data_IF_169654556176
#
_entry.id   IF_169654556176
#
_cell.length_a   1.000
_cell.length_b   1.000
_cell.length_c   1.000
_cell.angle_alpha   90.00
_cell.angle_beta   90.00
_cell.angle_gamma   90.00
#
_symmetry.space_group_name_H-M   'P 1'
#
loop_
_entity.id
_entity.type
_entity.pdbx_description
1 polymer ?
#
# COMPACT_ATOMS: atom_id res chain seq x y z
N UNK A 1 10.29 8.21 31.16
CA UNK A 1 9.85 8.79 29.78
C UNK A 1 10.00 8.01 28.69
N UNK A 2 9.30 6.59 28.44
CA UNK A 2 9.95 5.81 27.47
C UNK A 2 9.00 6.06 26.31
N UNK A 3 7.69 6.83 26.67
CA UNK A 3 6.56 6.27 25.55
C UNK A 3 6.41 7.77 24.65
N UNK A 4 6.85 7.72 23.32
CA UNK A 4 7.03 8.56 22.88
C UNK A 4 5.37 8.73 22.04
N UNK A 5 4.60 9.53 22.96
CA UNK A 5 3.00 10.15 22.69
C UNK A 5 3.34 10.83 20.98
N UNK A 6 2.83 10.14 20.15
CA UNK A 6 2.44 10.83 19.15
C UNK A 6 1.39 11.94 19.47
N UNK A 7 1.64 13.37 19.38
CA UNK A 7 1.13 14.47 19.57
C UNK A 7 0.47 14.71 18.04
N UNK A 8 1.21 14.69 17.38
CA UNK A 8 1.16 15.36 16.11
C UNK A 8 1.29 13.99 15.10
N UNK A 9 0.41 13.31 14.14
CA UNK A 9 0.88 12.27 13.22
C UNK A 9 -0.40 11.55 12.70
N UNK A 10 -0.73 10.90 11.57
CA UNK A 10 -1.71 10.70 11.35
C UNK A 10 -2.37 9.30 11.85
N UNK A 11 -1.27 8.64 13.43
CA UNK A 11 -1.71 8.41 14.50
C UNK A 11 -2.38 8.97 15.26
N UNK A 12 -2.13 9.63 15.59
CA UNK A 12 -2.18 10.70 16.84
C UNK A 12 -3.67 11.26 16.26
N UNK A 13 -4.73 11.16 15.26
CA UNK A 13 -5.91 11.60 15.00
C UNK A 13 -7.10 10.11 15.14
N UNK A 14 -7.75 10.46 15.97
CA UNK A 14 -8.51 10.32 16.77
C UNK A 14 -10.06 9.85 15.72
N UNK A 15 -9.89 9.00 14.97
CA UNK A 15 -10.83 8.73 14.22
C UNK A 15 -12.36 8.11 15.10
N UNK A 16 -13.60 8.12 15.35
CA UNK A 16 -14.32 8.09 15.60
C UNK A 16 -15.03 6.50 15.79
N UNK A 17 -14.10 5.60 16.46
CA UNK A 17 -14.20 4.18 16.26
C UNK A 17 -15.79 3.60 15.71
N UNK A 18 -16.36 3.73 16.49
CA UNK A 18 -18.30 2.82 15.59
C UNK A 18 -18.17 3.64 14.41
N UNK A 19 -17.77 4.52 13.56
CA UNK A 19 -17.99 5.19 12.27
C UNK A 19 -16.85 4.67 11.15
N UNK A 20 -15.49 4.34 11.98
CA UNK A 20 -14.19 3.68 11.01
C UNK A 20 -14.80 2.35 11.38
N UNK A 21 -15.07 1.60 11.83
CA UNK A 21 -15.46 -0.42 12.41
C UNK A 21 -16.72 -0.13 11.29
N UNK A 22 -17.73 0.99 10.93
CA UNK A 22 -18.85 0.39 10.52
C UNK A 22 -18.64 0.95 8.77
N UNK A 23 -18.09 1.64 8.42
CA UNK A 23 -17.48 2.01 7.13
C UNK A 23 -16.38 0.76 6.77
N UNK A 24 -15.90 0.38 7.53
CA UNK A 24 -14.30 -0.56 7.21
C UNK A 24 -15.00 -1.77 7.19
N UNK A 25 -16.19 -2.39 7.95
CA UNK A 25 -16.73 -3.63 7.24
C UNK A 25 -17.68 -3.25 6.23
N UNK A 26 -18.65 -2.67 6.07
CA UNK A 26 -18.98 -2.17 4.46
C UNK A 26 -17.95 -2.07 3.31
N UNK A 27 -16.97 -1.39 3.57
CA UNK A 27 -16.13 -1.42 2.17
C UNK A 27 -14.98 -3.43 2.38
N UNK A 28 -14.90 -3.44 3.43
CA UNK A 28 -14.52 -4.66 3.76
C UNK A 28 -15.58 -5.85 2.30
N UNK A 29 -16.89 -5.69 3.41
CA UNK A 29 -18.14 -6.78 2.64
C UNK A 29 -17.84 -6.69 1.06
N UNK A 30 -17.87 -5.61 0.63
CA UNK A 30 -17.62 -5.02 -0.83
C UNK A 30 -16.72 -5.02 -1.06
N UNK A 31 -15.60 -5.16 -0.86
CA UNK A 31 -14.39 -5.48 -1.56
C UNK A 31 -14.27 -7.23 -1.83
N UNK A 32 -14.45 -7.79 -0.88
CA UNK A 32 -14.55 -9.15 -0.75
C UNK A 32 -14.96 -9.24 -1.98
N UNK A 33 -16.83 -9.75 -1.97
CA UNK A 33 -17.87 -9.83 -3.19
C UNK A 33 -17.38 -9.39 -4.23
N UNK A 34 -16.33 -7.77 -4.15
CA UNK A 34 -16.31 -7.89 -5.97
C UNK A 34 -14.72 -8.03 -6.67
N UNK A 35 -13.74 -9.11 -5.45
CA UNK A 35 -12.47 -9.69 -5.20
C UNK A 35 -11.79 -8.75 -5.85
N UNK A 36 -11.78 -7.22 -5.37
CA UNK A 36 -10.81 -6.42 -5.81
C UNK A 36 -9.02 -6.59 -5.63
N UNK A 37 -8.44 -6.17 -6.76
CA UNK A 37 -7.29 -6.44 -6.75
C UNK A 37 -6.73 -5.43 -7.94
N UNK A 38 -5.94 -4.23 -7.48
CA UNK A 38 -5.71 -3.67 -8.51
C UNK A 38 -4.17 -4.29 -9.42
N UNK A 39 -3.38 -5.05 -8.67
CA UNK A 39 -2.54 -5.91 -9.91
C UNK A 39 -3.27 -6.91 -10.37
N UNK A 40 -4.93 -7.99 -10.15
CA UNK A 40 -6.07 -8.12 -11.20
C UNK A 40 -6.34 -7.35 -12.12
N UNK A 41 -6.84 -6.26 -11.77
CA UNK A 41 -7.17 -5.18 -12.57
C UNK A 41 -6.20 -4.89 -13.95
N UNK A 42 -4.95 -4.61 -13.61
CA UNK A 42 -3.91 -4.67 -15.24
C UNK A 42 -3.73 -6.01 -15.46
N UNK A 43 -3.12 -7.13 -15.32
CA UNK A 43 -3.40 -8.54 -15.06
C UNK A 43 -4.21 -8.44 -16.20
N UNK A 44 -5.72 -8.52 -15.83
CA UNK A 44 -6.51 -9.30 -16.53
C UNK A 44 -7.09 -8.56 -17.94
N UNK A 45 -6.74 -7.04 -17.68
CA UNK A 45 -6.58 -5.70 -18.85
C UNK A 45 -5.94 -6.55 -20.16
N UNK A 46 -4.49 -6.96 -19.75
CA UNK A 46 -3.46 -6.67 -20.63
C UNK A 46 -3.61 -8.05 -21.37
N UNK A 47 -3.70 -9.40 -20.62
CA UNK A 47 -3.78 -10.98 -20.56
C UNK A 47 -5.04 -11.18 -21.72
N UNK A 48 -6.18 -10.73 -20.78
CA UNK A 48 -7.81 -11.57 -21.20
C UNK A 48 -8.28 -10.69 -21.64
N UNK A 49 -7.76 -9.68 -21.70
CA UNK A 49 -8.92 -7.95 -22.11
C UNK A 49 -10.07 -7.79 -21.57
N UNK A 50 -10.12 -8.16 -20.45
CA UNK A 50 -11.38 -7.92 -19.57
C UNK A 50 -11.46 -6.36 -18.91
N UNK A 51 -12.69 -5.30 -19.52
CA UNK A 51 -12.76 -4.67 -18.71
C UNK A 51 -13.06 -4.82 -17.46
N UNK A 52 -13.69 -5.81 -17.19
CA UNK A 52 -14.45 -5.50 -15.27
C UNK A 52 -13.77 -4.78 -14.41
N UNK A 53 -12.56 -5.53 -14.09
CA UNK A 53 -11.81 -4.95 -12.50
C UNK A 53 -11.00 -3.65 -13.45
N UNK A 54 -10.94 -3.16 -14.13
CA UNK A 54 -10.58 -2.29 -14.68
C UNK A 54 -11.59 -1.10 -14.51
N UNK A 55 -12.77 -1.36 -14.79
CA UNK A 55 -13.66 -0.04 -14.34
C UNK A 55 -13.89 0.24 -13.37
N UNK A 56 -14.10 -0.75 -12.36
CA UNK A 56 -13.76 -0.42 -10.65
C UNK A 56 -12.42 0.13 -10.34
N UNK A 57 -11.14 0.15 -10.98
CA UNK A 57 -10.18 0.73 -10.37
C UNK A 57 -10.31 2.30 -11.06
N UNK A 58 -10.45 2.05 -12.02
CA UNK A 58 -10.98 3.37 -12.83
C UNK A 58 -11.75 4.61 -12.29
N UNK A 59 -12.70 3.88 -11.64
CA UNK A 59 -14.00 4.62 -10.93
C UNK A 59 -13.53 5.08 -9.64
N UNK A 60 -12.69 4.14 -8.96
CA UNK A 60 -12.11 4.05 -7.45
C UNK A 60 -11.38 6.01 -7.41
N UNK A 61 -10.33 5.90 -8.95
CA UNK A 61 -9.63 7.38 -9.01
C UNK A 61 -10.44 8.09 -9.44
N UNK A 62 -11.76 7.84 -10.32
CA UNK A 62 -12.21 9.10 -10.34
C UNK A 62 -12.99 9.75 -8.83
N UNK A 63 -13.79 9.22 -8.66
CA UNK A 63 -14.27 9.43 -7.03
C UNK A 63 -12.79 9.56 -6.10
N UNK A 64 -12.20 9.47 -6.16
CA UNK A 64 -11.67 10.26 -5.27
C UNK A 64 -11.10 11.07 -5.66
N UNK A 65 -11.00 11.53 -6.82
CA UNK A 65 -10.33 12.95 -7.58
C UNK A 65 -11.66 13.82 -7.05
N UNK A 66 -12.78 13.24 -7.65
CA UNK A 66 -14.15 14.52 -7.37
C UNK A 66 -14.07 14.70 -5.77
N UNK A 67 -14.13 13.58 -4.90
CA UNK A 67 -14.48 13.99 -3.38
C UNK A 67 -13.32 14.60 -3.37
N UNK A 68 -12.12 14.46 -3.43
CA UNK A 68 -10.74 15.54 -3.25
C UNK A 68 -10.57 17.06 -3.28
N UNK A 69 -12.08 17.22 -4.71
CA UNK A 69 -12.15 18.86 -5.24
C UNK A 69 -13.00 19.54 -4.58
N UNK A 70 -14.30 18.16 -4.13
CA UNK A 70 -15.29 19.02 -3.35
C UNK A 70 -14.97 19.41 -1.80
N UNK A 71 -14.14 18.37 -1.31
CA UNK A 71 -13.59 18.85 -0.08
C UNK A 71 -12.68 19.84 0.26
N UNK A 72 -11.98 20.57 -1.22
CA UNK A 72 -10.78 21.46 -1.31
C UNK A 72 -9.53 21.00 -0.90
N UNK A 73 -9.31 19.50 -0.93
CA UNK A 73 -7.66 19.11 -0.89
C UNK A 73 -7.52 18.60 -1.54
N UNK A 74 -7.63 18.99 -3.14
CA UNK A 74 -6.84 18.62 -4.35
C UNK A 74 -5.27 19.64 -4.35
N UNK A 75 -4.50 19.69 -3.67
CA UNK A 75 -3.01 20.77 -4.21
C UNK A 75 -2.53 20.20 -5.53
N UNK A 76 -2.82 20.45 -6.34
CA UNK A 76 -1.99 20.31 -7.32
C UNK A 76 -0.66 20.75 -7.20
N UNK A 77 0.61 19.53 -7.86
CA UNK A 77 1.80 19.56 -7.29
C UNK A 77 2.37 18.54 -6.73
N UNK A 78 3.42 18.40 -6.83
CA UNK A 78 4.47 17.04 -5.89
C UNK A 78 5.01 17.67 -4.44
N UNK A 79 5.14 18.68 -4.39
CA UNK A 79 5.21 19.46 -2.68
C UNK A 79 4.78 19.45 -1.62
N UNK A 80 4.77 18.65 -0.53
CA UNK A 80 3.81 18.89 0.83
C UNK A 80 3.15 17.66 0.48
N UNK A 81 2.70 16.96 -0.25
CA UNK A 81 1.91 15.51 -0.37
C UNK A 81 2.56 14.75 0.60
N UNK A 82 1.03 14.53 1.66
CA UNK A 82 1.67 13.26 2.52
C UNK A 82 2.05 11.72 1.86
N UNK A 83 2.64 11.51 2.75
CA UNK A 83 3.44 10.73 2.67
C UNK A 83 4.73 10.07 1.70
N UNK A 84 4.53 10.95 -0.01
CA UNK A 84 5.43 11.75 -0.87
C UNK A 84 6.15 12.76 -0.36
N UNK A 85 7.17 12.56 -0.96
CA UNK A 85 8.56 13.78 -0.98
C UNK A 85 9.12 14.01 -2.41
N UNK A 86 9.82 15.60 -2.55
CA UNK A 86 9.92 15.69 -3.83
C UNK A 86 11.20 15.28 -4.78
N UNK A 87 11.70 14.54 -3.86
CA UNK A 87 12.99 13.55 -4.69
C UNK A 87 12.39 12.16 -5.31
N UNK A 88 11.99 12.65 -6.79
CA UNK A 88 11.30 11.74 -7.90
C UNK A 88 11.57 10.21 -7.71
N UNK A 89 13.36 9.94 -7.64
CA UNK A 89 13.70 9.01 -8.03
C UNK A 89 13.43 8.13 -6.59
N UNK A 90 13.54 8.32 -5.54
CA UNK A 90 13.69 7.50 -4.40
C UNK A 90 11.85 7.02 -4.08
N UNK A 91 11.22 8.12 -4.41
CA UNK A 91 9.99 8.23 -4.54
C UNK A 91 9.88 7.09 -5.25
N UNK A 92 9.56 6.75 -6.37
CA UNK A 92 9.86 5.78 -7.71
C UNK A 92 9.86 4.26 -7.16
N UNK A 93 11.35 4.76 -6.68
CA UNK A 93 12.34 3.23 -6.03
C UNK A 93 11.25 2.65 -4.87
N UNK A 94 11.23 3.77 -4.23
CA UNK A 94 10.27 2.72 -3.17
C UNK A 94 8.51 2.35 -3.53
N UNK A 95 7.92 2.79 -4.55
CA UNK A 95 6.83 2.36 -4.94
C UNK A 95 7.06 1.12 -5.55
N UNK A 96 8.19 1.20 -6.40
CA UNK A 96 8.45 -0.15 -6.94
C UNK A 96 9.00 -1.26 -6.49
N UNK A 97 9.97 -0.72 -5.10
CA UNK A 97 9.94 -2.27 -4.29
C UNK A 97 8.43 -3.03 -3.63
N UNK A 98 7.53 -1.77 -3.32
CA UNK A 98 6.32 -2.29 -2.72
C UNK A 98 5.74 -3.13 -4.02
N UNK A 99 5.67 -2.34 -5.31
CA UNK A 99 4.87 -3.48 -6.05
C UNK A 99 5.81 -4.50 -6.37
N UNK A 100 7.21 -4.91 -6.07
CA UNK A 100 7.46 -6.27 -6.07
C UNK A 100 7.62 -6.64 -5.19
N UNK A 101 7.45 -6.45 -3.96
CA UNK A 101 7.32 -7.27 -2.61
C UNK A 101 5.49 -7.70 -2.95
N UNK A 102 4.20 -6.94 -3.35
CA UNK A 102 3.16 -7.50 -3.45
C UNK A 102 3.49 -8.61 -4.61
N UNK A 103 3.90 -8.28 -5.58
CA UNK A 103 4.08 -9.33 -6.85
C UNK A 103 4.80 -10.62 -6.35
N UNK A 104 5.78 -10.78 -5.56
CA UNK A 104 6.14 -12.00 -4.84
C UNK A 104 5.41 -12.56 -4.06
N UNK A 105 4.48 -11.69 -3.15
CA UNK A 105 3.11 -12.30 -1.85
C UNK A 105 2.30 -12.34 -2.85
N UNK A 106 1.99 -12.33 -4.21
CA UNK A 106 0.77 -13.08 -4.73
C UNK A 106 -0.65 -11.83 -4.67
N UNK A 107 -0.01 -10.95 -4.07
CA UNK A 107 -1.01 -9.91 -4.04
C UNK A 107 -0.95 -8.48 -3.82
N UNK A 108 -2.01 -7.42 -4.26
CA UNK A 108 -1.93 -5.90 -3.48
C UNK A 108 -2.36 -6.14 -1.56
N UNK A 109 -1.78 -5.04 -1.35
CA UNK A 109 -1.75 -5.63 0.11
C UNK A 109 -3.64 -5.33 0.27
N UNK A 110 -4.34 -4.48 -0.29
CA UNK A 110 -6.04 -4.98 0.06
C UNK A 110 -6.27 -6.13 -0.24
N UNK A 111 -5.98 -6.57 -0.99
CA UNK A 111 -6.61 -8.35 -1.76
C UNK A 111 -6.23 -9.06 0.15
N UNK A 112 -4.83 -8.94 -0.02
CA UNK A 112 -4.03 -9.48 1.36
C UNK A 112 -5.46 -9.13 2.64
N UNK A 113 -5.66 -8.43 3.07
CA UNK A 113 -6.57 -8.07 4.13
C UNK A 113 -7.91 -8.75 4.04
N UNK A 114 -8.61 -8.47 2.78
CA UNK A 114 -9.69 -9.11 2.57
C UNK A 114 -9.10 -10.75 2.92
N UNK A 115 -8.31 -11.24 2.33
CA UNK A 115 -8.55 -12.51 2.03
C UNK A 115 -7.62 -14.07 3.59
N UNK A 116 -7.06 -12.58 3.96
CA UNK A 116 -7.06 -12.76 5.74
C UNK A 116 -8.28 -13.21 6.63
N UNK A 117 -9.57 -12.32 6.02
CA UNK A 117 -10.75 -12.06 6.56
C UNK A 117 -11.60 -13.05 5.94
N UNK A 118 -11.35 -13.95 5.30
CA UNK A 118 -11.94 -15.30 4.14
C UNK A 118 -11.05 -16.47 4.82
N UNK A 119 -10.08 -16.51 6.18
CA UNK A 119 -9.37 -17.22 6.46
C UNK A 119 -8.14 -17.59 5.68
N UNK A 120 -7.89 -17.36 4.96
CA UNK A 120 -6.49 -17.64 4.04
C UNK A 120 -5.42 -17.06 5.46
N UNK A 121 -4.42 -18.26 6.02
CA UNK A 121 -3.75 -18.24 6.93
C UNK A 121 -2.05 -17.41 6.17
N UNK A 122 -2.13 -17.80 5.29
CA UNK A 122 -0.52 -17.45 3.90
C UNK A 122 -1.55 -15.71 4.13
N UNK A 123 -2.01 -15.44 3.84
CA UNK A 123 -2.74 -13.67 3.58
C UNK A 123 -2.14 -13.28 5.31
N UNK A 124 -2.81 -13.75 6.02
CA UNK A 124 -3.23 -13.46 7.58
C UNK A 124 -0.73 -12.93 7.94
N UNK A 125 -0.45 -14.11 7.83
CA UNK A 125 0.92 -13.75 8.05
C UNK A 125 1.76 -12.35 7.29
N UNK A 126 0.74 -12.31 5.95
CA UNK A 126 1.45 -11.04 5.15
C UNK A 126 1.28 -9.86 5.53
N UNK A 127 -0.60 -9.97 6.39
CA UNK A 127 -0.75 -8.49 6.82
C UNK A 127 -0.26 -8.21 8.04
N UNK A 128 0.49 -9.51 8.86
CA UNK A 128 0.78 -9.31 10.36
C UNK A 128 2.26 -8.82 9.68
N UNK A 129 3.28 -9.45 9.01
CA UNK A 129 4.28 -9.39 8.36
C UNK A 129 4.31 -7.33 7.85
N UNK A 130 2.95 -6.86 7.41
CA UNK A 130 3.11 -5.64 6.68
C UNK A 130 3.03 -5.04 7.68
N UNK A 131 2.03 -4.94 8.93
CA UNK A 131 1.84 -4.01 10.11
C UNK A 131 3.39 -3.94 11.18
N UNK A 132 3.73 -4.98 11.47
CA UNK A 132 5.38 -4.98 11.58
C UNK A 132 6.19 -4.24 11.11
N UNK A 133 6.63 -4.13 9.67
CA UNK A 133 7.34 -3.94 9.01
C UNK A 133 6.80 -2.42 9.24
N UNK A 134 5.84 -2.01 9.18
CA UNK A 134 4.99 -0.22 8.93
C UNK A 134 5.76 -0.08 10.40
N UNK A 135 5.78 -0.36 11.59
CA UNK A 135 6.21 0.07 12.68
C UNK A 135 7.04 0.05 13.04
N UNK A 136 8.11 -1.05 12.53
CA UNK A 136 9.36 -0.65 12.12
C UNK A 136 10.07 0.64 11.44
N UNK A 137 9.35 0.42 10.05
CA UNK A 137 9.50 1.60 8.93
C UNK A 137 9.46 2.97 9.87
N UNK A 138 8.29 3.77 10.73
CA UNK A 138 8.05 4.81 11.39
C UNK A 138 8.39 4.71 12.76
N UNK A 139 9.35 3.87 13.27
CA UNK A 139 9.90 4.41 14.77
C UNK A 139 11.38 3.98 14.00
N UNK A 140 12.16 3.78 13.63
CA UNK A 140 13.50 3.83 12.97
C UNK A 140 14.03 4.62 11.96
N UNK A 141 13.09 5.71 11.39
CA UNK A 141 13.74 6.66 10.81
C UNK A 141 13.45 6.49 9.33
N UNK A 142 12.98 5.25 8.58
CA UNK A 142 12.80 4.59 7.56
C UNK A 142 11.71 5.38 6.90
N UNK A 143 11.18 5.47 7.05
CA UNK A 143 9.41 6.32 6.52
C UNK A 143 9.77 7.82 5.95
N UNK A 144 9.73 8.02 4.94
CA UNK A 144 9.79 9.12 4.64
C UNK A 144 9.00 10.31 4.94
N UNK A 145 8.61 11.03 4.84
CA UNK A 145 7.52 12.22 4.93
C UNK A 145 7.36 13.57 4.18
N UNK A 146 7.24 14.36 3.94
CA UNK A 146 7.14 15.75 2.61
C UNK A 146 8.41 16.66 3.07
N UNK A 147 8.55 16.33 4.40
CA UNK A 147 10.41 17.42 4.48
C UNK A 147 10.98 16.05 3.49
N UNK A 148 10.86 15.20 3.40
CA UNK A 148 12.30 14.15 2.67
C UNK A 148 12.44 12.95 2.96
N UNK A 149 13.73 12.14 2.60
CA UNK A 149 13.72 10.80 2.76
C UNK A 149 14.35 10.69 4.16
N UNK A 150 13.91 9.64 4.80
CA UNK A 150 14.21 9.27 6.09
C UNK A 150 15.70 9.16 6.08
N UNK A 151 16.56 9.19 6.83
CA UNK A 151 17.97 9.24 7.24
C UNK A 151 18.54 7.67 6.79
N UNK A 152 17.64 6.70 6.89
CA UNK A 152 18.32 5.61 6.53
C UNK A 152 16.85 4.81 5.20
N UNK A 153 16.66 5.77 4.25
CA UNK A 153 14.86 5.00 3.98
C UNK A 153 15.80 4.93 2.44
N UNK A 154 17.15 5.88 2.15
CA UNK A 154 17.59 5.26 0.90
C UNK A 154 18.36 3.58 1.28
N UNK A 155 19.00 3.65 1.97
CA UNK A 155 19.59 1.85 1.91
C UNK A 155 18.70 0.94 2.27
N UNK A 156 17.42 1.13 3.30
CA UNK A 156 16.38 0.33 3.03
C UNK A 156 15.71 0.15 1.56
N UNK A 157 15.29 1.33 0.29
CA UNK A 157 14.94 0.60 -0.56
C UNK A 157 16.08 -0.28 -1.05
N UNK A 158 17.50 0.32 -1.34
CA UNK A 158 18.57 -0.79 -1.99
C UNK A 158 18.19 -2.33 -1.38
N UNK A 159 18.25 -2.54 -0.24
CA UNK A 159 18.53 -3.60 0.57
C UNK A 159 17.43 -4.26 0.51
N UNK A 160 15.68 -3.65 0.02
CA UNK A 160 14.93 -4.12 0.04
C UNK A 160 14.85 -4.72 -1.64
N UNK A 161 15.60 -4.14 -3.06
CA UNK A 161 15.41 -4.18 -3.97
C UNK A 161 15.87 -5.58 -3.95
N UNK A 162 17.49 -5.73 -3.10
CA UNK A 162 18.28 -6.50 -3.54
C UNK A 162 18.08 -8.03 -2.85
N UNK A 163 16.84 -8.13 -1.91
CA UNK A 163 16.10 -9.16 -1.04
C UNK A 163 14.87 -9.91 -2.17
N UNK A 164 14.08 -8.73 -2.50
CA UNK A 164 13.01 -9.12 -3.19
C UNK A 164 13.47 -9.44 -4.70
N UNK A 165 14.76 -8.96 -5.31
CA UNK A 165 15.33 -9.73 -6.80
C UNK A 165 16.06 -11.06 -6.54
N UNK A 166 16.73 -10.78 -5.15
CA UNK A 166 17.32 -12.40 -4.82
C UNK A 166 16.15 -13.74 -4.77
N UNK A 167 15.26 -13.15 -3.65
CA UNK A 167 14.06 -14.17 -3.56
C UNK A 167 13.24 -14.03 -4.83
N UNK A 168 13.59 -13.54 -5.96
CA UNK A 168 12.48 -13.41 -7.44
C UNK A 168 13.27 -14.36 -8.14
N UNK A 169 14.40 -14.80 -8.15
CA UNK A 169 15.39 -15.13 -8.63
C UNK A 169 15.99 -16.59 -8.71
N UNK A 170 16.21 -16.43 -7.20
CA UNK A 170 16.13 -18.19 -6.32
C UNK A 170 15.09 -18.75 -6.60
N UNK A 171 14.03 -18.39 -6.32
CA UNK A 171 12.73 -19.12 -6.29
C UNK A 171 12.17 -19.31 -7.63
N UNK A 172 12.53 -19.12 -8.54
CA UNK A 172 12.07 -19.11 -10.10
C UNK A 172 12.03 -20.54 -10.54
N UNK A 173 10.99 -21.49 -10.57
CA UNK A 173 11.05 -22.60 -11.21
C UNK A 173 11.75 -22.20 -12.13
N UNK A 174 12.44 -23.27 -12.69
CA UNK A 174 13.25 -23.64 -13.66
C UNK A 174 12.09 -24.45 -14.86
N UNK A 175 11.95 -23.85 -15.91
CA UNK A 175 11.24 -23.88 -17.06
C UNK A 175 12.02 -25.42 -18.17
N UNK A 176 11.49 -26.23 -17.50
CA UNK A 176 12.58 -27.66 -17.76
C UNK A 176 11.41 -28.09 -19.23
#
# INVERSE_FOLDING_TARGET
EILFYSMKGPGSLHAPLAISLGVGLLIGFLAQRSRFCTMGAIRDFVLFRSMHLLSGFLMLILTAFVVNFILGQFKPGFAGQPVAHTMHLWNFAGMTLSGLAYCLAGGCPGRQLFLSGEGDGDAAVFVLGMIVGAGISHNFGLASSPAGVGPYGIPAVIIGLLVCLFIGFTMRKRIA
#
